data_IF_890956906580
#
_entry.id   IF_890956906580
#
_cell.length_a   1.000
_cell.length_b   1.000
_cell.length_c   1.000
_cell.angle_alpha   90.00
_cell.angle_beta   90.00
_cell.angle_gamma   90.00
#
_symmetry.space_group_name_H-M   'P 1'
#
loop_
_entity.id
_entity.type
_entity.pdbx_description
1 polymer ?
#
# COMPACT_ATOMS: atom_id res chain seq x y z
N UNK A 1 7.30 -16.31 -24.08
CA UNK A 1 8.46 -15.63 -24.43
C UNK A 1 9.35 -15.03 -23.83
N UNK A 2 8.53 -13.79 -23.21
CA UNK A 2 9.95 -13.47 -22.27
C UNK A 2 10.05 -14.33 -21.50
N UNK A 3 9.33 -15.10 -20.54
CA UNK A 3 9.99 -15.71 -19.70
C UNK A 3 10.81 -16.67 -19.89
N UNK A 4 10.36 -17.61 -20.57
CA UNK A 4 11.72 -18.35 -21.09
C UNK A 4 13.14 -17.19 -21.98
N UNK A 5 12.92 -15.89 -21.83
CA UNK A 5 14.28 -15.63 -22.72
C UNK A 5 14.63 -15.26 -20.83
N UNK A 6 13.90 -14.69 -20.27
CA UNK A 6 14.79 -14.45 -19.05
C UNK A 6 15.24 -15.73 -18.24
N UNK A 7 14.92 -16.51 -17.93
CA UNK A 7 15.39 -18.09 -17.79
C UNK A 7 16.50 -18.22 -18.46
N UNK A 8 16.59 -18.26 -20.05
CA UNK A 8 17.82 -18.74 -20.93
C UNK A 8 18.72 -18.06 -20.37
N UNK A 9 18.82 -16.47 -20.41
CA UNK A 9 19.86 -15.72 -19.92
C UNK A 9 20.24 -16.03 -18.77
N UNK A 10 19.17 -15.55 -17.42
CA UNK A 10 19.94 -16.15 -16.31
C UNK A 10 20.25 -17.70 -15.92
N UNK A 11 20.39 -18.87 -16.94
CA UNK A 11 20.68 -19.86 -16.69
C UNK A 11 22.50 -19.53 -17.45
N UNK A 12 22.70 -19.10 -18.43
CA UNK A 12 23.92 -18.63 -19.06
C UNK A 12 24.92 -17.94 -18.19
N UNK A 13 24.20 -16.91 -17.20
CA UNK A 13 25.09 -16.20 -16.60
C UNK A 13 25.70 -16.57 -15.56
N UNK A 14 24.92 -17.42 -14.67
CA UNK A 14 25.43 -18.29 -13.56
C UNK A 14 26.25 -18.92 -13.59
N UNK A 15 26.49 -19.67 -15.08
CA UNK A 15 28.21 -20.42 -15.05
C UNK A 15 29.39 -19.63 -15.31
N UNK A 16 29.25 -18.44 -15.28
CA UNK A 16 29.84 -17.20 -16.02
C UNK A 16 30.53 -16.11 -14.74
N UNK A 17 30.04 -15.97 -13.80
CA UNK A 17 30.38 -15.45 -12.33
C UNK A 17 31.32 -15.96 -11.41
N UNK A 18 30.75 -17.37 -11.31
CA UNK A 18 31.70 -18.23 -10.31
C UNK A 18 33.31 -18.22 -10.72
N UNK A 19 33.69 -17.87 -11.26
CA UNK A 19 35.25 -17.98 -12.52
C UNK A 19 35.73 -16.74 -12.35
N UNK A 20 35.12 -15.59 -11.58
CA UNK A 20 35.48 -14.07 -11.90
C UNK A 20 36.14 -13.72 -10.59
N UNK A 21 35.74 -13.90 -9.94
CA UNK A 21 35.74 -13.42 -8.51
C UNK A 21 36.80 -13.12 -8.09
N UNK A 22 37.51 -13.98 -8.43
CA UNK A 22 38.97 -13.77 -7.59
C UNK A 22 40.49 -12.78 -7.77
N UNK A 23 40.18 -11.98 -9.00
CA UNK A 23 41.01 -10.79 -9.34
C UNK A 23 40.50 -9.69 -9.94
N UNK A 24 40.55 -8.55 -9.14
CA UNK A 24 40.76 -7.18 -9.29
C UNK A 24 39.32 -6.47 -8.70
N UNK A 25 40.09 -5.67 -7.86
CA UNK A 25 39.44 -5.19 -6.51
C UNK A 25 39.43 -3.48 -7.51
N UNK A 26 38.68 -2.81 -7.33
CA UNK A 26 38.70 -1.34 -7.77
C UNK A 26 38.64 -0.38 -8.80
N UNK A 27 38.77 -0.85 -9.93
CA UNK A 27 38.23 0.02 -11.25
C UNK A 27 37.43 -0.49 -12.16
N UNK A 28 36.48 -0.82 -11.84
CA UNK A 28 35.44 -1.72 -13.20
C UNK A 28 34.31 -1.89 -12.75
N UNK A 29 33.83 -0.98 -11.93
CA UNK A 29 32.37 -0.73 -11.82
C UNK A 29 31.63 -0.25 -13.40
N UNK A 30 32.12 0.73 -13.55
CA UNK A 30 31.49 1.03 -14.94
C UNK A 30 31.55 0.15 -16.15
N UNK A 31 32.67 -0.43 -16.30
CA UNK A 31 32.72 -1.46 -17.34
C UNK A 31 32.18 -3.31 -17.07
N UNK A 32 31.80 -3.14 -16.02
CA UNK A 32 31.26 -4.42 -15.42
C UNK A 32 29.52 -4.12 -16.03
N UNK A 33 29.22 -3.24 -15.83
CA UNK A 33 27.81 -2.43 -15.92
C UNK A 33 27.18 -2.86 -17.35
N UNK A 34 28.78 -2.39 -18.33
CA UNK A 34 28.41 -2.53 -19.73
C UNK A 34 28.42 -3.83 -20.29
N UNK A 35 29.11 -4.83 -19.46
CA UNK A 35 29.13 -6.46 -20.01
C UNK A 35 27.53 -7.25 -19.08
N UNK A 36 26.56 -6.41 -18.54
CA UNK A 36 25.42 -7.19 -18.34
C UNK A 36 24.72 -7.35 -19.15
N UNK A 37 23.35 -8.34 -19.60
CA UNK A 37 22.45 -8.74 -20.68
C UNK A 37 22.12 -7.32 -20.39
N UNK A 38 21.25 -6.76 -21.98
CA UNK A 38 20.49 -5.99 -21.51
C UNK A 38 19.31 -6.37 -22.45
N UNK A 39 18.24 -6.13 -22.53
CA UNK A 39 17.21 -5.90 -22.74
C UNK A 39 16.11 -4.81 -22.81
N UNK A 40 15.45 -4.31 -23.92
CA UNK A 40 14.45 -3.32 -23.92
C UNK A 40 12.95 -3.47 -23.77
N UNK A 41 12.21 -3.08 -22.86
CA UNK A 41 11.10 -3.09 -22.91
C UNK A 41 10.24 -2.23 -22.67
N UNK A 42 8.89 -2.64 -23.13
CA UNK A 42 7.52 -1.12 -22.90
C UNK A 42 7.70 -0.46 -21.42
N UNK A 43 6.84 -1.27 -20.59
CA UNK A 43 6.27 -0.67 -19.31
C UNK A 43 7.35 -1.79 -18.37
N UNK A 44 7.97 -0.62 -16.86
CA UNK A 44 8.36 -1.62 -15.72
C UNK A 44 7.18 -1.02 -14.77
N UNK A 45 7.09 -2.14 -14.06
CA UNK A 45 6.19 -2.10 -12.32
C UNK A 45 6.82 -2.35 -12.07
N UNK A 46 7.62 -1.67 -10.60
CA UNK A 46 8.24 -2.14 -9.20
C UNK A 46 7.10 -2.35 -8.74
N UNK A 47 7.06 -3.73 -8.03
CA UNK A 47 6.26 -4.08 -6.81
C UNK A 47 5.17 -4.56 -7.61
N UNK A 48 4.10 -5.75 -7.08
CA UNK A 48 3.16 -6.42 -7.27
C UNK A 48 2.22 -6.36 -5.68
N UNK A 49 2.20 -5.30 -5.32
CA UNK A 49 1.08 -4.71 -4.40
C UNK A 49 0.12 -4.31 -4.88
N UNK A 50 -1.33 -3.93 -4.34
CA UNK A 50 -2.18 -4.07 -5.25
C UNK A 50 -2.34 -2.34 -5.91
N UNK A 51 -1.77 -1.70 -5.85
CA UNK A 51 -1.74 -0.37 -6.26
C UNK A 51 -0.28 -0.89 -7.78
N UNK A 52 0.84 -1.67 -7.75
CA UNK A 52 1.33 -2.28 -8.64
C UNK A 52 0.63 -3.00 -9.77
N UNK A 53 0.00 -3.75 -9.02
CA UNK A 53 -1.21 -5.00 -9.96
C UNK A 53 -2.14 -3.49 -10.88
N UNK A 54 -2.52 -2.85 -9.80
CA UNK A 54 -3.79 -2.27 -10.73
C UNK A 54 -3.51 -1.30 -11.70
N UNK A 55 -2.01 -0.67 -12.01
CA UNK A 55 -1.49 0.10 -12.68
C UNK A 55 -0.75 -0.83 -13.77
N UNK A 56 -0.22 -2.07 -13.12
CA UNK A 56 -0.13 -3.08 -14.72
C UNK A 56 -1.20 -3.88 -15.42
N UNK A 57 -2.32 -3.91 -14.67
CA UNK A 57 -3.71 -3.83 -15.26
C UNK A 57 -3.82 -2.79 -16.14
N UNK A 58 -3.90 -1.51 -15.82
CA UNK A 58 -4.33 -0.55 -16.73
C UNK A 58 -3.04 -0.30 -17.75
N UNK A 59 -2.60 -0.32 -17.95
CA UNK A 59 -1.49 -0.61 -18.72
C UNK A 59 -1.58 -1.38 -19.88
N UNK A 60 -1.50 -2.53 -19.57
CA UNK A 60 -1.93 -3.69 -20.43
C UNK A 60 -3.22 -3.69 -21.17
N UNK A 61 -4.74 -3.57 -20.26
CA UNK A 61 -5.81 -2.91 -21.07
C UNK A 61 -5.90 -1.80 -21.91
N UNK A 62 -4.14 -0.50 -22.32
CA UNK A 62 -4.47 0.48 -23.39
C UNK A 62 -3.34 -0.42 -24.13
N UNK A 63 -3.24 -1.24 -24.19
CA UNK A 63 -2.44 -2.38 -25.39
C UNK A 63 -0.27 -2.55 -24.92
N UNK A 64 -0.32 -2.08 -23.44
CA UNK A 64 1.15 -1.61 -23.10
C UNK A 64 2.07 -3.18 -22.99
N UNK A 65 3.09 -3.60 -23.45
CA UNK A 65 3.75 -4.85 -23.00
C UNK A 65 4.13 -4.35 -21.43
N UNK A 66 3.48 -4.83 -20.33
CA UNK A 66 4.02 -4.57 -18.96
C UNK A 66 5.00 -5.68 -18.21
N UNK A 67 5.83 -5.32 -17.96
CA UNK A 67 6.52 -6.26 -16.84
C UNK A 67 6.59 -5.93 -15.22
N UNK A 68 5.80 -6.65 -14.72
CA UNK A 68 6.04 -6.41 -12.79
C UNK A 68 7.25 -7.02 -12.49
N UNK A 69 7.83 -6.45 -11.67
CA UNK A 69 9.17 -6.76 -11.17
C UNK A 69 8.69 -7.30 -9.20
N UNK A 70 8.73 -8.32 -9.13
CA UNK A 70 8.50 -8.30 -7.33
C UNK A 70 9.30 -9.30 -6.60
N UNK A 71 10.05 -8.68 -5.51
CA UNK A 71 10.99 -9.05 -4.61
C UNK A 71 10.40 -10.35 -3.97
N UNK A 72 9.17 -10.48 -3.40
CA UNK A 72 8.75 -11.50 -3.02
C UNK A 72 8.45 -12.55 -4.14
N UNK A 73 8.22 -13.99 -3.62
CA UNK A 73 7.96 -15.14 -4.24
C UNK A 73 6.40 -15.31 -4.41
N UNK A 74 5.89 -14.34 -3.80
CA UNK A 74 4.06 -13.98 -4.71
C UNK A 74 3.65 -12.48 -4.70
N UNK A 75 2.58 -12.15 -4.97
CA UNK A 75 1.78 -10.83 -5.26
C UNK A 75 1.25 -10.58 -3.70
N UNK A 76 1.03 -9.35 -3.84
CA UNK A 76 0.72 -8.40 -2.69
C UNK A 76 0.89 -8.72 -0.54
N UNK A 77 2.53 -9.15 -0.85
CA UNK A 77 2.96 -9.44 0.80
C UNK A 77 3.22 -8.78 1.71
N UNK A 78 3.34 -7.51 1.03
CA UNK A 78 3.64 -6.11 2.10
C UNK A 78 2.45 -5.60 2.78
N UNK A 79 2.12 -4.25 2.40
CA UNK A 79 1.45 -2.92 2.98
C UNK A 79 -0.19 -3.70 2.66
N UNK A 80 -0.34 -4.31 1.45
CA UNK A 80 -1.28 -4.61 0.59
C UNK A 80 -1.99 -6.20 1.39
N UNK A 81 -1.37 -6.82 1.91
CA UNK A 81 -2.26 -7.65 2.77
C UNK A 81 -2.24 -7.75 4.57
N UNK A 82 -2.03 -6.44 4.71
CA UNK A 82 -1.67 -6.25 6.32
C UNK A 82 -2.44 -4.97 6.28
N UNK A 83 -3.32 -5.20 5.85
CA UNK A 83 -4.51 -3.35 5.96
C UNK A 83 -6.30 -4.10 6.50
N UNK A 84 -6.69 -2.76 6.72
CA UNK A 84 -7.92 -2.88 7.63
C UNK A 84 -9.26 -3.57 6.57
N UNK A 85 -9.14 -3.66 5.24
CA UNK A 85 -9.80 -4.51 3.97
C UNK A 85 -10.95 -3.48 3.80
N UNK A 86 -10.98 -2.64 4.56
CA UNK A 86 -11.93 -1.37 4.67
C UNK A 86 -12.00 -0.34 3.08
N UNK A 87 -13.26 -0.31 2.29
CA UNK A 87 -13.27 0.12 1.33
C UNK A 87 -14.16 2.04 2.02
N UNK A 88 -13.29 2.88 1.51
CA UNK A 88 -13.34 4.21 2.50
C UNK A 88 -13.92 5.01 1.34
N UNK A 89 -15.10 6.23 2.11
CA UNK A 89 -15.80 6.68 1.38
C UNK A 89 -15.12 7.90 0.81
N UNK A 90 -14.10 8.36 1.45
CA UNK A 90 -13.34 9.69 0.78
C UNK A 90 -13.41 10.68 2.46
N UNK A 91 -14.28 10.58 3.52
CA UNK A 91 -14.14 12.04 3.85
C UNK A 91 -13.53 12.63 5.03
N UNK A 92 -12.75 12.17 5.39
CA UNK A 92 -11.37 12.50 6.02
C UNK A 92 -10.05 12.90 5.58
N UNK A 93 -10.15 13.23 4.25
CA UNK A 93 -9.07 13.86 3.15
C UNK A 93 -8.81 15.15 3.14
N UNK A 94 -8.17 16.11 3.47
CA UNK A 94 -8.45 17.86 2.68
C UNK A 94 -9.24 17.37 1.23
N UNK A 95 -10.39 18.87 0.88
CA UNK A 95 -10.37 18.47 -0.14
C UNK A 95 -9.55 18.97 -1.20
N UNK A 96 -9.46 18.11 -2.75
CA UNK A 96 -8.63 18.44 -3.24
C UNK A 96 -7.58 17.81 -3.21
N UNK A 97 -7.18 17.00 -2.63
CA UNK A 97 -5.98 16.47 -1.96
C UNK A 97 -5.90 15.25 -3.18
N UNK A 98 -5.04 14.39 -2.98
CA UNK A 98 -4.92 13.10 -4.20
C UNK A 98 -5.94 12.00 -3.40
N UNK A 99 -5.44 11.56 -1.81
CA UNK A 99 -6.24 11.14 -0.76
C UNK A 99 -7.70 11.01 -0.86
N UNK A 100 -8.25 12.47 -1.38
CA UNK A 100 -9.42 12.74 -1.31
C UNK A 100 -10.29 12.41 -2.74
N UNK A 101 -9.80 12.82 -4.02
CA UNK A 101 -9.88 12.95 -5.17
C UNK A 101 -9.79 10.68 -5.58
N UNK A 102 -8.66 10.71 -5.15
CA UNK A 102 -8.76 9.12 -6.03
C UNK A 102 -9.62 8.33 -4.72
N UNK A 103 -9.57 8.26 -3.63
CA UNK A 103 -10.54 7.49 -2.61
C UNK A 103 -12.26 7.91 -3.07
N UNK A 104 -12.47 9.05 -3.70
CA UNK A 104 -13.95 9.11 -3.71
C UNK A 104 -14.07 8.02 -5.17
N UNK A 105 -13.10 8.65 -6.12
CA UNK A 105 -13.29 7.89 -7.49
C UNK A 105 -12.83 6.07 -7.31
N UNK A 106 -11.97 5.80 -6.80
CA UNK A 106 -11.47 4.87 -6.67
C UNK A 106 -12.52 3.85 -6.07
N UNK A 107 -13.17 4.17 -4.72
CA UNK A 107 -14.38 3.50 -4.49
C UNK A 107 -15.21 3.55 -5.30
N UNK A 108 -15.95 4.12 -5.92
CA UNK A 108 -17.01 3.69 -7.35
C UNK A 108 -16.56 2.84 -8.20
N UNK A 109 -15.18 2.87 -8.85
CA UNK A 109 -14.62 1.96 -9.36
C UNK A 109 -14.27 1.06 -9.12
N UNK A 110 -13.88 0.55 -7.49
CA UNK A 110 -13.64 -1.21 -6.87
C UNK A 110 -15.14 -1.57 -6.59
N UNK A 111 -16.15 -0.44 -6.21
CA UNK A 111 -17.16 -1.63 -5.99
C UNK A 111 -17.86 -2.50 -7.20
N UNK A 112 -17.75 -1.18 -8.34
CA UNK A 112 -18.22 -1.94 -9.97
C UNK A 112 -17.50 -2.76 -10.09
N UNK A 113 -16.10 -2.41 -10.03
CA UNK A 113 -15.35 -3.92 -10.69
C UNK A 113 -15.56 -5.18 -9.41
N UNK A 114 -15.60 -5.10 -8.56
CA UNK A 114 -15.68 -5.84 -7.59
C UNK A 114 -17.45 -6.97 -7.80
N UNK A 115 -18.18 -6.42 -8.09
CA UNK A 115 -19.71 -6.23 -8.96
C UNK A 115 -19.39 -7.32 -9.99
N UNK A 116 -18.62 -7.16 -10.85
CA UNK A 116 -18.45 -7.07 -12.55
C UNK A 116 -17.71 -8.21 -12.37
N UNK A 117 -16.94 -8.88 -11.31
CA UNK A 117 -15.87 -9.87 -11.39
C UNK A 117 -15.65 -10.85 -10.61
N UNK A 118 -17.46 -10.92 -9.55
CA UNK A 118 -17.35 -11.46 -8.24
C UNK A 118 -15.85 -11.63 -7.50
N UNK A 119 -15.74 -10.54 -7.07
CA UNK A 119 -14.68 -10.29 -5.98
C UNK A 119 -15.51 -10.13 -4.51
N UNK A 120 -15.35 -11.11 -3.42
CA UNK A 120 -16.23 -10.44 -2.24
C UNK A 120 -16.34 -9.31 -1.39
N UNK A 121 -16.80 -8.87 -1.63
CA UNK A 121 -17.02 -8.04 -1.01
C UNK A 121 -18.75 -7.42 -0.28
N UNK A 122 -18.66 -6.56 0.70
CA UNK A 122 -19.99 -5.64 1.02
C UNK A 122 -20.25 -4.32 1.44
N UNK A 123 -21.41 -3.74 0.95
CA UNK A 123 -21.61 -2.45 1.29
C UNK A 123 -22.00 -2.63 2.89
N UNK A 124 -21.35 -2.40 3.81
CA UNK A 124 -21.92 -2.59 5.39
C UNK A 124 -21.96 -0.91 6.30
N UNK A 125 -21.47 -0.48 5.33
CA UNK A 125 -21.48 1.48 5.94
C UNK A 125 -20.67 1.24 7.14
N UNK A 126 -20.44 2.87 7.92
CA UNK A 126 -19.70 3.00 8.92
C UNK A 126 -20.44 4.30 9.76
N UNK A 127 -20.18 3.84 10.78
CA UNK A 127 -20.50 4.68 12.35
C UNK A 127 -19.63 5.60 12.43
N UNK A 128 -19.30 7.10 12.51
CA UNK A 128 -17.88 7.46 12.97
C UNK A 128 -18.80 8.51 14.07
N UNK A 129 -18.19 7.58 15.11
CA UNK A 129 -18.97 8.17 16.66
C UNK A 129 -18.78 9.12 17.65
N UNK A 130 -19.48 9.61 18.51
CA UNK A 130 -18.56 10.71 19.10
C UNK A 130 -19.28 10.73 20.44
N UNK A 131 -18.32 10.01 21.31
CA UNK A 131 -18.65 9.35 22.61
C UNK A 131 -18.36 10.74 23.60
N UNK A 132 -17.80 11.70 23.77
CA UNK A 132 -18.09 12.84 24.07
C UNK A 132 -18.39 14.20 23.37
N UNK A 133 -18.82 15.21 24.23
CA UNK A 133 -19.53 16.14 23.97
C UNK A 133 -18.52 17.18 22.66
N UNK A 134 -17.27 17.35 23.40
CA UNK A 134 -16.08 17.38 22.53
C UNK A 134 -15.86 17.06 21.05
N UNK A 135 -16.39 15.92 21.08
CA UNK A 135 -16.34 15.11 19.62
C UNK A 135 -17.52 15.83 18.62
N UNK A 136 -18.73 16.24 19.32
CA UNK A 136 -19.82 16.41 18.47
C UNK A 136 -19.37 17.28 17.47
N UNK A 137 -18.46 18.68 17.30
CA UNK A 137 -18.42 19.49 16.66
C UNK A 137 -17.26 18.89 15.82
N UNK A 138 -16.50 17.63 15.65
CA UNK A 138 -15.51 17.45 14.67
C UNK A 138 -16.37 16.19 13.86
N UNK A 139 -17.65 15.88 14.42
CA UNK A 139 -18.81 14.93 12.98
C UNK A 139 -19.06 16.07 12.31
N UNK A 140 -19.58 17.55 12.67
CA UNK A 140 -20.18 18.08 11.48
C UNK A 140 -18.73 18.88 10.67
N UNK A 141 -17.11 18.90 11.03
CA UNK A 141 -16.65 18.96 10.30
C UNK A 141 -16.23 17.74 9.37
N UNK A 142 -16.59 16.59 9.40
CA UNK A 142 -16.11 15.44 9.07
C UNK A 142 -16.93 15.44 7.84
N UNK A 143 -18.61 15.87 8.47
CA UNK A 143 -19.44 15.97 7.38
C UNK A 143 -19.25 16.61 6.58
N UNK A 144 -18.74 18.13 6.57
CA UNK A 144 -18.72 19.32 5.86
C UNK A 144 -17.90 18.61 4.34
N UNK A 145 -16.27 18.37 5.46
CA UNK A 145 -15.15 18.04 4.31
C UNK A 145 -15.68 16.86 3.71
N UNK A 146 -16.88 15.81 4.25
CA UNK A 146 -17.21 14.60 3.64
C UNK A 146 -18.47 14.87 1.94
N UNK A 147 -18.66 16.01 2.39
CA UNK A 147 -19.98 16.92 1.26
C UNK A 147 -18.51 17.03 0.37
N UNK A 148 -17.89 18.57 0.70
CA UNK A 148 -17.27 19.00 -0.57
C UNK A 148 -16.49 17.87 -1.26
N UNK A 149 -16.42 16.68 -0.59
CA UNK A 149 -14.98 15.89 -1.27
C UNK A 149 -16.18 14.87 -2.09
N UNK A 150 -17.45 15.26 -2.70
CA UNK A 150 -18.39 14.50 -3.27
C UNK A 150 -18.66 13.06 -2.15
N UNK A 151 -18.63 12.50 -1.17
CA UNK A 151 -19.44 11.53 -0.55
C UNK A 151 -20.95 11.53 -0.06
N UNK A 152 -21.60 10.91 -0.92
CA UNK A 152 -22.65 10.75 -0.59
C UNK A 152 -23.64 9.97 0.29
N UNK A 153 -24.89 10.65 0.68
CA UNK A 153 -25.59 10.03 1.62
C UNK A 153 -24.91 9.95 2.79
N UNK A 154 -24.14 10.81 3.10
CA UNK A 154 -23.59 11.34 4.85
C UNK A 154 -24.35 12.01 5.62
N UNK A 155 -25.00 11.71 7.05
CA UNK A 155 -26.19 11.92 7.89
C UNK A 155 -25.43 11.79 8.97
N UNK A 156 -25.74 13.45 9.71
CA UNK A 156 -25.60 13.09 11.63
C UNK A 156 -26.74 12.35 11.68
N UNK A 157 -26.79 11.25 13.04
CA UNK A 157 -27.66 11.05 13.73
C UNK A 157 -27.53 11.41 14.97
N UNK A 158 -28.09 11.36 15.81
CA UNK A 158 -28.62 11.23 17.23
C UNK A 158 -28.31 9.70 17.83
N UNK A 159 -27.36 9.43 18.98
CA UNK A 159 -26.80 8.36 19.35
C UNK A 159 -27.97 7.60 19.73
N UNK A 160 -29.16 7.99 20.11
CA UNK A 160 -30.34 7.10 20.75
C UNK A 160 -30.53 6.16 19.38
N UNK A 161 -30.37 6.94 17.89
CA UNK A 161 -30.34 6.15 16.47
C UNK A 161 -29.57 4.91 15.95
N UNK A 162 -28.37 5.83 16.39
CA UNK A 162 -26.78 4.44 15.98
C UNK A 162 -27.02 3.44 17.01
N UNK A 163 -27.45 3.66 18.31
CA UNK A 163 -27.79 2.75 19.39
C UNK A 163 -28.74 1.90 18.98
N UNK A 164 -30.14 1.78 18.68
CA UNK A 164 -30.79 1.02 17.76
C UNK A 164 -30.24 0.48 16.35
N UNK A 165 -29.25 1.16 15.68
CA UNK A 165 -28.97 -0.13 14.45
C UNK A 165 -27.95 -0.88 15.18
N UNK A 166 -26.82 -0.42 15.96
CA UNK A 166 -25.97 -1.02 16.64
C UNK A 166 -26.31 -0.98 18.05
N UNK A 167 -26.98 -2.28 18.94
CA UNK A 167 -27.31 -2.46 20.46
C UNK A 167 -25.64 -2.19 21.41
N UNK A 168 -24.97 -2.83 20.88
CA UNK A 168 -23.81 -2.84 21.83
C UNK A 168 -22.96 -1.34 21.40
N UNK A 169 -23.25 -0.14 20.51
CA UNK A 169 -22.53 0.80 20.42
C UNK A 169 -23.19 1.55 21.81
N UNK A 170 -22.30 2.55 22.29
CA UNK A 170 -22.74 3.56 23.31
C UNK A 170 -22.17 4.70 22.44
N UNK A 171 -22.59 5.94 22.28
CA UNK A 171 -22.44 6.84 21.70
C UNK A 171 -23.25 8.21 21.58
N UNK A 172 -22.91 9.50 21.64
CA UNK A 172 -23.93 10.89 21.82
C UNK A 172 -24.44 11.21 20.48
N UNK A 173 -23.59 11.21 19.44
CA UNK A 173 -24.02 11.12 18.49
C UNK A 173 -23.16 10.88 17.08
N UNK A 174 -23.81 10.21 15.61
CA UNK A 174 -22.66 9.73 14.75
C UNK A 174 -23.03 10.33 13.39
N UNK A 175 -21.72 9.79 12.77
CA UNK A 175 -22.17 10.43 10.87
C UNK A 175 -21.99 8.81 10.90
N UNK A 176 -23.47 8.85 9.83
CA UNK A 176 -23.65 7.54 8.89
C UNK A 176 -22.99 7.96 7.84
N UNK A 177 -21.80 7.21 7.36
CA UNK A 177 -21.16 6.86 5.74
C UNK A 177 -21.80 5.71 5.41
N UNK A 178 -22.94 5.38 4.34
CA UNK A 178 -23.31 4.22 4.13
C UNK A 178 -22.60 3.91 2.95
N UNK A 179 -21.90 4.39 2.35
CA UNK A 179 -20.76 4.15 1.03
C UNK A 179 -19.43 3.46 1.38
N UNK A 180 -19.49 3.37 2.58
CA UNK A 180 -18.03 2.45 3.15
C UNK A 180 -18.60 1.73 3.23
N UNK A 181 -17.49 0.31 3.27
CA UNK A 181 -17.49 -1.08 2.61
C UNK A 181 -16.82 -2.08 3.24
N UNK A 182 -16.16 -3.56 2.67
CA UNK A 182 -15.45 -3.94 3.01
C UNK A 182 -15.39 -5.05 1.61
N UNK A 183 -13.97 -5.36 1.28
CA UNK A 183 -13.14 -6.40 0.12
C UNK A 183 -12.51 -7.49 0.75
N UNK A 184 -12.71 -8.79 0.31
CA UNK A 184 -11.49 -9.30 0.02
C UNK A 184 -10.27 -9.19 -0.93
N UNK A 185 -9.02 -8.38 0.19
CA UNK A 185 -8.22 -7.84 -0.56
C UNK A 185 -7.17 -8.76 -1.66
N UNK A 186 -7.63 -10.11 -1.22
CA UNK A 186 -5.99 -11.18 -1.36
C UNK A 186 -7.49 -11.40 -2.82
N UNK A 187 -8.51 -11.63 -3.03
CA UNK A 187 -9.27 -11.76 -4.33
C UNK A 187 -9.26 -11.07 -5.11
N UNK A 188 -9.49 -9.60 -4.60
CA UNK A 188 -9.08 -8.46 -5.59
C UNK A 188 -8.02 -8.53 -6.18
N UNK A 189 -6.69 -8.75 -5.60
CA UNK A 189 -5.39 -7.99 -6.25
C UNK A 189 -5.38 -9.84 -7.27
N UNK A 190 -5.77 -10.79 -6.70
CA UNK A 190 -5.93 -12.15 -7.68
C UNK A 190 -6.66 -11.51 -9.05
N UNK A 191 -8.21 -11.14 -9.23
CA UNK A 191 -8.98 -10.57 -10.18
C UNK A 191 -7.71 -9.64 -11.15
N UNK A 192 -7.65 -8.48 -10.22
CA UNK A 192 -6.73 -7.83 -11.12
C UNK A 192 -5.66 -8.17 -11.72
N UNK A 193 -4.77 -9.09 -11.25
CA UNK A 193 -3.21 -9.59 -11.35
C UNK A 193 -4.05 -10.75 -12.94
N UNK A 194 -4.94 -11.51 -12.83
CA UNK A 194 -5.45 -12.26 -13.69
C UNK A 194 -5.91 -11.44 -15.05
N UNK A 195 -6.63 -10.60 -14.86
CA UNK A 195 -6.96 -9.43 -15.96
C UNK A 195 -5.70 -8.94 -16.46
N UNK A 196 -4.80 -8.56 -15.58
CA UNK A 196 -3.48 -7.97 -16.53
C UNK A 196 -2.60 -9.08 -17.26
N UNK A 197 -2.66 -10.01 -16.85
CA UNK A 197 -1.70 -11.50 -17.41
C UNK A 197 -2.48 -11.64 -18.69
N UNK A 198 -4.04 -11.47 -18.57
CA UNK A 198 -5.00 -11.86 -19.90
C UNK A 198 -4.42 -10.69 -20.94
N UNK A 199 -4.30 -9.33 -20.31
CA UNK A 199 -4.19 -8.72 -21.37
C UNK A 199 -2.64 -8.27 -22.06
N UNK A 200 -1.87 -9.76 -21.21
CA UNK A 200 -0.11 -9.66 -22.04
C UNK A 200 0.65 -9.40 -20.72
N UNK A 201 0.24 -8.70 -19.48
CA UNK A 201 1.38 -8.09 -18.34
C UNK A 201 1.84 -9.97 -17.76
N UNK A 202 2.91 -9.57 -17.89
CA UNK A 202 4.08 -10.23 -17.12
C UNK A 202 4.79 -10.29 -15.65
N UNK A 203 4.22 -10.94 -14.79
CA UNK A 203 4.90 -10.93 -13.88
C UNK A 203 5.99 -11.79 -13.14
N UNK A 204 7.05 -11.38 -12.48
CA UNK A 204 8.69 -11.98 -12.57
C UNK A 204 8.52 -11.55 -10.70
N UNK A 205 8.69 -12.83 -9.73
CA UNK A 205 8.65 -12.56 -8.43
C UNK A 205 10.06 -13.00 -8.07
N UNK A 206 10.67 -12.97 -6.94
CA UNK A 206 11.67 -13.06 -6.27
C UNK A 206 12.74 -12.09 -6.95
N UNK A 207 12.35 -11.32 -7.83
CA UNK A 207 13.27 -10.25 -8.85
C UNK A 207 13.70 -9.21 -8.12
N UNK A 208 14.40 -8.01 -8.27
CA UNK A 208 14.44 -6.89 -7.02
C UNK A 208 14.85 -5.76 -7.81
N UNK A 209 14.52 -4.99 -8.17
CA UNK A 209 15.18 -3.58 -8.53
C UNK A 209 16.01 -2.93 -7.18
N UNK A 210 17.37 -3.00 -7.92
CA UNK A 210 18.50 -2.91 -7.04
C UNK A 210 19.18 -1.17 -7.42
N UNK A 211 18.33 -0.25 -8.51
CA UNK A 211 18.38 0.64 -8.84
C UNK A 211 18.83 0.95 -10.30
N UNK A 212 19.33 2.28 -10.98
CA UNK A 212 19.28 2.72 -12.16
C UNK A 212 19.83 3.81 -12.56
N UNK A 213 20.52 3.92 -13.63
CA UNK A 213 20.64 5.08 -14.25
C UNK A 213 20.31 5.73 -15.63
N UNK A 214 20.76 7.53 -15.52
CA UNK A 214 20.01 7.33 -17.25
C UNK A 214 21.56 7.20 -18.43
N UNK A 215 21.06 7.19 -19.49
CA UNK A 215 22.15 6.77 -20.50
C UNK A 215 21.51 7.83 -21.80
N UNK A 216 22.38 7.76 -22.87
CA UNK A 216 22.22 8.46 -23.65
C UNK A 216 20.51 7.83 -24.58
N UNK A 217 20.24 6.59 -24.27
CA UNK A 217 18.87 6.07 -24.93
C UNK A 217 18.22 5.53 -23.80
N UNK A 218 17.89 6.31 -22.84
CA UNK A 218 17.10 6.03 -21.37
C UNK A 218 17.18 5.83 -20.01
N UNK A 219 16.23 5.22 -19.16
CA UNK A 219 16.87 4.96 -18.08
C UNK A 219 17.00 2.99 -18.10
N UNK A 220 18.09 2.98 -17.34
CA UNK A 220 18.60 1.51 -17.43
C UNK A 220 17.82 1.18 -15.99
N UNK A 221 17.46 0.14 -15.96
CA UNK A 221 17.07 -0.56 -14.40
C UNK A 221 17.96 -2.04 -14.44
N UNK A 222 18.50 -1.87 -13.33
CA UNK A 222 19.27 -2.87 -12.25
C UNK A 222 18.56 -3.70 -12.10
N UNK A 223 17.91 -5.36 -11.85
CA UNK A 223 17.45 -5.76 -11.78
C UNK A 223 18.33 -7.22 -10.93
N UNK A 224 18.35 -8.18 -10.57
CA UNK A 224 18.98 -9.32 -9.48
C UNK A 224 17.85 -9.65 -8.94
N UNK A 225 18.57 -11.36 -8.93
CA UNK A 225 17.27 -12.26 -7.79
C UNK A 225 17.47 -11.87 -6.25
N UNK A 226 16.37 -12.01 -5.86
CA UNK A 226 16.05 -11.41 -4.16
C UNK A 226 17.07 -12.27 -3.16
N UNK A 227 17.54 -13.24 -3.54
CA UNK A 227 18.09 -14.14 -2.77
C UNK A 227 19.39 -13.92 -3.11
N UNK A 228 19.82 -13.15 -4.08
CA UNK A 228 21.54 -12.92 -4.19
C UNK A 228 22.13 -11.63 -3.47
N UNK A 229 20.74 -10.88 -2.96
CA UNK A 229 20.87 -9.81 -2.28
C UNK A 229 20.60 -9.52 -0.67
N UNK A 230 19.65 -11.00 -0.73
CA UNK A 230 19.84 -10.91 0.95
C UNK A 230 21.21 -11.64 1.03
N UNK A 231 21.93 -12.37 0.72
CA UNK A 231 23.15 -12.52 0.57
C UNK A 231 24.47 -11.66 0.74
N UNK A 232 24.48 -10.63 0.78
CA UNK A 232 25.22 -9.61 0.39
C UNK A 232 25.41 -9.28 2.16
N UNK A 233 26.19 -10.27 2.63
CA UNK A 233 26.65 -9.62 3.89
C UNK A 233 28.31 -8.50 3.73
N UNK A 234 27.85 -7.62 4.36
CA UNK A 234 29.21 -6.49 4.31
C UNK A 234 28.70 -5.44 3.24
N UNK A 235 27.88 -5.24 2.88
CA UNK A 235 27.79 -3.38 2.66
C UNK A 235 28.07 -3.12 1.52
N UNK A 236 28.93 -4.51 0.38
CA UNK A 236 28.68 -4.33 -0.91
C UNK A 236 27.29 -4.33 -1.70
N UNK A 237 27.17 -3.32 -2.47
CA UNK A 237 25.85 -3.47 -3.36
C UNK A 237 25.89 -4.35 -4.29
N UNK A 238 24.90 -4.94 -4.42
CA UNK A 238 24.61 -5.92 -5.51
C UNK A 238 25.12 -5.98 -6.77
N UNK A 239 26.16 -6.83 -7.45
CA UNK A 239 25.62 -6.16 -8.49
C UNK A 239 24.68 -6.48 -9.23
N UNK A 240 24.07 -5.96 -10.58
CA UNK A 240 23.25 -6.52 -11.70
C UNK A 240 23.50 -7.53 -12.24
N UNK A 241 22.30 -8.46 -12.39
CA UNK A 241 22.48 -9.38 -13.24
C UNK A 241 22.23 -9.30 -14.42
N UNK A 242 20.63 -8.58 -14.49
CA UNK A 242 20.39 -7.89 -16.26
C UNK A 242 19.76 -6.75 -15.71
N UNK A 243 20.17 -5.56 -17.02
CA UNK A 243 20.02 -4.50 -17.17
C UNK A 243 18.76 -4.44 -18.03
N UNK A 244 17.98 -3.66 -17.62
CA UNK A 244 16.16 -3.61 -18.55
C UNK A 244 16.02 -2.04 -18.63
N UNK A 245 15.56 -1.86 -19.98
CA UNK A 245 16.00 -0.84 -20.65
C UNK A 245 14.17 -0.39 -21.06
N UNK A 246 13.28 0.08 -20.01
CA UNK A 246 11.82 0.81 -20.76
C UNK A 246 12.26 2.26 -21.17
N UNK A 247 10.77 2.20 -21.94
CA UNK A 247 10.33 3.45 -21.74
C UNK A 247 9.01 4.09 -20.52
N UNK A 248 8.87 3.49 -19.85
CA UNK A 248 7.94 3.81 -18.57
C UNK A 248 8.41 2.78 -17.66
N UNK A 249 8.94 3.29 -16.52
CA UNK A 249 9.12 2.85 -15.28
C UNK A 249 7.94 3.52 -14.27
N UNK A 250 6.79 2.22 -13.60
CA UNK A 250 6.40 2.89 -12.69
C UNK A 250 6.48 2.51 -11.16
N UNK A 251 7.31 3.02 -10.46
CA UNK A 251 7.91 2.71 -8.64
C UNK A 251 6.70 2.57 -8.33
N UNK A 252 6.00 1.33 -7.98
CA UNK A 252 4.86 1.30 -7.16
C UNK A 252 5.68 0.17 -5.72
N UNK A 253 6.84 0.34 -4.81
CA UNK A 253 7.18 -0.54 -4.25
C UNK A 253 6.95 -0.29 -2.90
N UNK A 254 5.66 0.77 -2.84
CA UNK A 254 5.32 0.68 -1.24
C UNK A 254 6.32 1.24 -0.25
N UNK A 255 6.80 0.32 0.80
CA UNK A 255 7.44 0.62 1.47
C UNK A 255 8.97 1.40 1.51
N UNK A 256 9.59 0.25 0.36
CA UNK A 256 10.66 0.28 -0.35
C UNK A 256 10.86 1.82 -1.36
N UNK A 257 9.99 2.08 -1.85
CA UNK A 257 9.30 3.28 -2.76
C UNK A 257 11.03 4.16 -2.72
N UNK A 258 10.63 4.79 -1.77
CA UNK A 258 11.99 5.69 -1.70
C UNK A 258 13.22 5.40 -1.34
N UNK A 259 13.72 4.34 -0.81
CA UNK A 259 15.13 3.64 -1.29
C UNK A 259 15.20 3.21 -2.26
N UNK A 260 14.07 2.59 -3.80
CA UNK A 260 14.91 2.44 -5.04
C UNK A 260 14.94 4.03 -5.68
N UNK A 261 14.15 5.25 -5.62
CA UNK A 261 14.27 5.95 -5.89
C UNK A 261 15.31 6.43 -5.61
N UNK A 262 16.46 6.44 -4.75
CA UNK A 262 17.53 7.08 -3.99
C UNK A 262 18.57 6.45 -4.83
N UNK A 263 18.20 5.56 -5.24
CA UNK A 263 19.48 4.32 -6.28
C UNK A 263 19.48 4.56 -7.67
N UNK A 264 18.42 5.35 -8.09
CA UNK A 264 18.38 6.26 -9.47
C UNK A 264 19.19 6.96 -9.33
N UNK A 265 20.69 7.13 -9.79
CA UNK A 265 21.90 8.21 -9.30
C UNK A 265 21.63 9.74 -10.39
N UNK A 266 20.30 9.75 -11.20
CA UNK A 266 20.06 10.78 -11.76
C UNK A 266 18.99 11.49 -10.98
N UNK A 267 18.29 11.37 -10.04
CA UNK A 267 17.25 11.71 -9.06
C UNK A 267 18.21 12.61 -8.17
N UNK A 268 17.76 14.01 -7.99
CA UNK A 268 18.37 14.40 -7.04
C UNK A 268 17.20 14.19 -5.71
N UNK A 269 18.49 13.30 -4.56
CA UNK A 269 17.94 13.64 -3.16
C UNK A 269 16.89 13.93 -2.47
N UNK A 270 17.30 15.52 -2.67
CA UNK A 270 16.33 16.06 -2.31
C UNK A 270 14.97 16.44 -2.44
N UNK A 271 14.77 15.84 -3.61
CA UNK A 271 13.07 15.48 -4.54
C UNK A 271 12.32 14.06 -3.62
N UNK A 272 13.32 13.22 -3.30
CA UNK A 272 12.63 12.34 -2.38
C UNK A 272 12.58 12.30 -1.17
N UNK A 273 10.95 12.53 -1.06
CA UNK A 273 10.66 12.27 0.93
C UNK A 273 11.45 11.63 1.55
N UNK A 274 11.34 11.75 3.19
CA UNK A 274 11.54 10.96 3.78
C UNK A 274 10.75 10.05 4.50
N UNK A 275 11.04 9.17 4.52
CA UNK A 275 10.43 7.83 4.93
C UNK A 275 10.34 8.03 6.62
N UNK A 276 8.97 7.57 6.98
CA UNK A 276 8.76 7.17 8.02
C UNK A 276 8.05 6.06 7.95
N UNK A 277 7.48 5.13 9.54
CA UNK A 277 7.07 4.13 9.55
C UNK A 277 6.16 3.53 10.31
N UNK A 278 4.96 3.40 10.58
CA UNK A 278 4.13 3.24 11.68
C UNK A 278 3.19 2.24 11.28
N UNK A 279 3.74 1.07 12.37
CA UNK A 279 3.04 -0.15 12.73
C UNK A 279 1.56 0.08 13.41
N UNK A 280 0.74 -0.95 12.75
CA UNK A 280 -0.33 -0.88 13.01
C UNK A 280 -1.03 -2.29 13.65
N UNK A 281 -1.33 -2.83 15.13
CA UNK A 281 -1.58 -3.82 15.16
C UNK A 281 -3.01 -4.08 15.69
N UNK A 282 -3.95 -5.55 15.17
CA UNK A 282 -5.02 -5.50 15.30
C UNK A 282 -5.06 -6.42 16.31
N UNK A 283 -6.37 -6.39 16.76
CA UNK A 283 -6.72 -7.52 17.74
C UNK A 283 -8.34 -8.36 17.71
N UNK A 284 -8.57 -9.89 17.43
CA UNK A 284 -9.69 -10.07 16.69
C UNK A 284 -10.46 -9.89 18.40
N UNK A 285 -11.71 -9.90 18.16
CA UNK A 285 -12.89 -10.33 19.30
C UNK A 285 -12.87 -12.22 19.20
N UNK A 286 -12.43 -12.62 20.39
CA UNK A 286 -12.39 -14.13 20.98
C UNK A 286 -14.04 -14.17 21.52
N UNK A 287 -14.49 -15.55 21.89
CA UNK A 287 -15.21 -16.31 22.60
C UNK A 287 -16.77 -15.48 22.48
N UNK A 288 -16.85 -15.45 21.40
CA UNK A 288 -18.45 -14.78 20.95
C UNK A 288 -19.00 -15.37 19.84
N UNK A 289 -20.46 -15.78 20.18
CA UNK A 289 -21.17 -16.51 19.48
C UNK A 289 -22.01 -16.36 18.49
N UNK A 290 -21.91 -14.61 18.27
CA UNK A 290 -22.60 -13.38 17.32
C UNK A 290 -21.25 -12.12 17.18
N UNK A 291 -21.54 -11.66 16.05
CA UNK A 291 -20.58 -10.40 16.29
C UNK A 291 -21.98 -8.85 16.33
N UNK A 292 -21.48 -8.55 17.75
CA UNK A 292 -21.51 -7.30 18.16
C UNK A 292 -22.36 -6.54 17.47
N UNK A 293 -21.32 -6.27 16.16
CA UNK A 293 -21.66 -5.12 15.26
C UNK A 293 -21.96 -5.36 13.97
N UNK A 294 -22.60 -4.54 13.35
CA UNK A 294 -22.69 -5.18 11.87
C UNK A 294 -22.63 -4.17 10.43
N UNK A 295 -21.96 -2.65 11.42
CA UNK A 295 -21.39 -1.83 10.47
C UNK A 295 -19.70 -1.78 10.54
N UNK A 296 -18.74 -1.15 10.32
CA UNK A 296 -17.93 0.18 10.99
C UNK A 296 -18.17 0.80 11.82
N UNK A 297 -17.14 0.70 13.24
CA UNK A 297 -17.09 1.87 13.98
C UNK A 297 -15.99 2.70 14.32
N UNK A 298 -16.01 3.92 13.82
CA UNK A 298 -14.83 4.61 13.94
C UNK A 298 -14.90 5.95 15.33
N UNK A 299 -14.24 5.57 16.37
CA UNK A 299 -14.51 7.10 17.18
C UNK A 299 -13.74 7.97 16.39
N UNK A 300 -13.87 9.19 16.84
CA UNK A 300 -13.56 10.25 16.41
C UNK A 300 -12.06 10.18 16.76
N UNK A 301 -11.17 10.64 15.76
CA UNK A 301 -9.83 10.98 15.09
C UNK A 301 -9.12 11.70 16.19
N UNK A 302 -8.53 11.43 17.82
CA UNK A 302 -8.00 12.08 18.63
C UNK A 302 -6.43 12.85 17.89
N UNK A 303 -6.34 14.14 18.36
CA UNK A 303 -5.27 14.54 18.06
C UNK A 303 -3.87 13.34 18.34
N UNK A 304 -3.36 12.93 16.88
CA UNK A 304 -1.67 11.93 17.05
C UNK A 304 -2.41 10.36 16.60
N UNK A 305 -3.88 9.95 16.44
CA UNK A 305 -3.94 8.95 16.41
C UNK A 305 -5.57 8.81 15.57
N UNK A 306 -5.99 7.33 15.04
CA UNK A 306 -6.91 7.55 14.47
C UNK A 306 -8.41 6.46 15.76
N UNK A 307 -7.70 6.77 17.14
CA UNK A 307 -8.57 5.89 17.62
C UNK A 307 -8.35 4.16 17.05
N UNK A 308 -9.19 3.09 17.90
CA UNK A 308 -9.22 1.71 17.62
C UNK A 308 -10.37 1.71 16.82
N UNK A 309 -10.72 1.14 16.08
CA UNK A 309 -11.76 1.23 15.48
C UNK A 309 -11.89 -0.63 15.32
N UNK A 310 -13.59 -0.88 15.19
CA UNK A 310 -13.97 -1.96 14.65
C UNK A 310 -14.34 -2.05 12.81
N UNK A 311 -13.50 -3.18 12.67
CA UNK A 311 -13.48 -3.69 11.10
C UNK A 311 -14.06 -5.06 11.06
N UNK A 312 -14.73 -5.04 10.57
CA UNK A 312 -15.41 -6.84 10.25
C UNK A 312 -15.10 -7.14 9.00
N UNK A 313 -14.80 -8.65 9.22
CA UNK A 313 -14.64 -9.05 7.96
C UNK A 313 -15.59 -9.94 6.86
N UNK A 314 -15.64 -10.65 5.99
CA UNK A 314 -16.61 -11.21 4.99
C UNK A 314 -17.84 -12.09 5.79
N UNK A 315 -17.00 -12.68 6.39
CA UNK A 315 -17.55 -13.73 7.88
C UNK A 315 -18.40 -13.04 9.11
N UNK A 316 -18.13 -12.21 9.15
CA UNK A 316 -18.50 -10.87 10.54
C UNK A 316 -17.66 -10.96 11.20
N UNK A 317 -16.60 -12.11 11.78
CA UNK A 317 -15.84 -11.64 12.45
C UNK A 317 -15.42 -9.75 12.86
N UNK A 318 -15.35 -9.65 13.72
CA UNK A 318 -14.89 -8.54 14.73
C UNK A 318 -13.33 -8.13 14.85
N UNK A 319 -12.32 -7.16 14.05
CA UNK A 319 -11.06 -6.86 14.62
C UNK A 319 -11.14 -5.23 14.75
N UNK A 320 -10.43 -5.61 16.24
CA UNK A 320 -10.28 -4.07 16.56
C UNK A 320 -8.50 -3.59 16.33
N UNK A 321 -8.72 -1.93 16.10
CA UNK A 321 -7.62 -1.65 14.92
C UNK A 321 -7.89 -0.43 14.06
N UNK A 322 -6.45 -0.34 13.38
CA UNK A 322 -5.30 -0.94 14.20
C UNK A 322 -5.09 0.43 15.22
N UNK A 323 -3.65 0.17 16.01
CA UNK A 323 -3.20 1.13 17.06
C UNK A 323 -2.04 2.22 16.22
N UNK A 324 -1.28 2.97 16.29
CA UNK A 324 -0.26 3.49 16.11
C UNK A 324 1.17 3.05 16.83
N UNK A 325 2.16 2.88 16.09
CA UNK A 325 3.21 2.37 16.62
C UNK A 325 4.44 2.95 15.88
N UNK A 326 5.61 4.01 15.85
CA UNK A 326 6.17 4.42 15.14
C UNK A 326 7.31 3.41 15.52
N UNK A 327 8.06 2.82 14.65
CA UNK A 327 8.68 2.24 13.79
C UNK A 327 10.28 3.20 13.82
N UNK A 328 11.43 2.62 14.70
CA UNK A 328 12.37 3.56 14.73
C UNK A 328 13.33 3.60 13.67
N UNK A 329 14.59 4.07 13.74
CA UNK A 329 15.52 3.66 12.17
C UNK A 329 15.73 2.69 12.09
N UNK A 330 15.36 1.87 10.91
CA UNK A 330 15.79 0.65 10.60
C UNK A 330 17.13 1.17 9.82
N UNK A 331 18.25 0.17 9.63
CA UNK A 331 19.24 0.07 8.32
C UNK A 331 18.65 -0.05 7.29
N UNK A 332 19.96 0.71 6.42
CA UNK A 332 19.38 1.13 5.21
C UNK A 332 19.38 -0.35 4.24
N UNK A 333 19.12 -1.32 4.45
CA UNK A 333 19.34 -3.11 4.01
C UNK A 333 17.94 -3.49 3.93
N UNK A 334 17.45 -3.28 5.49
CA UNK A 334 16.23 -3.59 6.18
C UNK A 334 15.22 -2.99 5.61
N UNK A 335 15.26 -1.84 4.94
CA UNK A 335 14.50 -1.08 4.69
C UNK A 335 13.79 -0.82 2.84
N UNK A 336 15.05 -1.46 2.81
CA UNK A 336 15.07 -1.46 1.43
C UNK A 336 14.53 -3.04 0.73
N UNK A 337 15.06 -3.67 1.54
CA UNK A 337 14.57 -5.24 1.83
C UNK A 337 12.97 -5.63 2.34
N UNK A 338 12.65 -4.78 2.84
CA UNK A 338 10.86 -4.74 3.24
C UNK A 338 11.04 -5.46 4.65
N UNK A 339 12.25 -5.65 4.97
CA UNK A 339 12.34 -6.63 6.69
C UNK A 339 11.82 -6.00 7.59
N UNK A 340 10.72 -5.66 7.78
CA UNK A 340 9.92 -5.26 8.96
C UNK A 340 9.55 -6.14 10.15
N UNK A 341 9.69 -6.06 11.27
CA UNK A 341 9.07 -7.18 12.52
C UNK A 341 7.32 -6.78 12.43
N UNK A 342 6.38 -7.49 12.05
CA UNK A 342 4.95 -7.63 11.48
C UNK A 342 4.16 -8.75 13.04
N UNK A 343 5.65 -8.62 13.92
CA UNK A 343 4.94 -9.46 15.44
C UNK A 343 3.67 -8.75 15.95
N UNK A 344 2.76 -9.28 16.76
CA UNK A 344 1.53 -8.37 17.71
C UNK A 344 2.12 -8.91 18.95
N UNK A 345 2.72 -7.99 20.21
CA UNK A 345 2.64 -8.13 20.82
C UNK A 345 1.76 -8.26 21.87
N UNK A 346 1.38 -9.24 22.69
CA UNK A 346 -0.02 -9.60 23.28
C UNK A 346 0.01 -8.37 24.46
N UNK A 347 1.08 -8.28 25.05
CA UNK A 347 0.87 -6.67 26.40
C UNK A 347 -0.09 -6.03 25.86
N UNK A 348 0.04 -5.50 24.40
CA UNK A 348 -0.78 -3.94 24.27
C UNK A 348 -1.85 -3.92 24.24
N UNK A 349 -2.33 -5.30 24.30
CA UNK A 349 -3.65 -5.13 24.49
C UNK A 349 -4.52 -4.58 25.37
N UNK A 350 -3.25 -4.57 26.55
CA UNK A 350 -4.35 -3.26 27.73
C UNK A 350 -4.62 -1.77 27.45
N UNK A 351 -3.98 -1.72 26.11
CA UNK A 351 -3.92 0.07 25.26
C UNK A 351 -5.43 -0.19 25.06
N UNK A 352 -5.93 -1.26 24.36
CA UNK A 352 -7.02 -1.40 23.69
C UNK A 352 -8.24 -1.49 24.43
N UNK A 353 -8.07 -1.87 25.45
CA UNK A 353 -9.72 -1.80 25.96
C UNK A 353 -10.22 -0.41 26.59
N UNK A 354 -9.57 0.11 27.61
CA UNK A 354 -9.77 2.00 27.44
C UNK A 354 -10.46 2.08 26.70
N UNK A 355 -9.91 2.13 25.30
CA UNK A 355 -10.10 2.76 23.92
C UNK A 355 -12.05 2.65 23.17
N UNK A 356 -11.55 0.75 23.46
CA UNK A 356 -12.48 0.26 22.70
C UNK A 356 -14.12 0.87 23.45
N UNK A 357 -13.81 0.35 25.18
CA UNK A 357 -14.97 0.79 25.94
C UNK A 357 -15.23 1.87 25.82
N UNK A 358 -14.98 3.10 25.44
CA UNK A 358 -15.34 4.15 25.14
C UNK A 358 -16.64 4.02 24.46
N UNK A 359 -16.81 3.08 23.67
CA UNK A 359 -17.92 2.96 22.76
C UNK A 359 -18.54 1.42 22.64
N UNK A 360 -17.89 0.79 23.22
CA UNK A 360 -18.51 -0.74 23.83
C UNK A 360 -17.86 -1.29 24.89
N UNK A 361 -18.78 -0.44 26.16
CA UNK A 361 -18.88 -0.94 27.54
C UNK A 361 -18.94 -2.16 27.87
N UNK A 362 -19.90 -2.91 27.03
CA UNK A 362 -19.61 -4.43 27.01
C UNK A 362 -18.94 -5.24 26.99
N UNK A 363 -17.52 -4.85 26.50
CA UNK A 363 -16.19 -5.34 26.38
C UNK A 363 -15.65 -6.18 27.41
N UNK A 364 -15.55 -7.55 27.28
CA UNK A 364 -15.36 -8.18 28.53
C UNK A 364 -13.49 -8.36 28.18
N UNK A 365 -13.34 -8.71 29.83
CA UNK A 365 -11.22 -9.05 30.05
C UNK A 365 -11.34 -10.26 28.96
N UNK A 366 -10.24 -10.15 28.51
CA UNK A 366 -9.37 -11.36 27.81
C UNK A 366 -10.26 -11.82 26.43
N UNK A 367 -10.94 -11.28 26.10
CA UNK A 367 -11.98 -11.27 25.17
C UNK A 367 -11.31 -10.94 23.43
N UNK A 368 -10.11 -10.69 23.66
CA UNK A 368 -9.20 -9.73 22.71
C UNK A 368 -8.00 -10.71 22.67
N UNK A 369 -7.86 -11.24 21.30
CA UNK A 369 -6.82 -12.08 21.13
C UNK A 369 -5.55 -10.75 20.06
N UNK A 370 -4.58 -11.38 19.89
CA UNK A 370 -3.24 -10.90 19.13
C UNK A 370 -3.77 -11.09 17.31
N UNK A 371 -4.36 -10.72 16.49
CA UNK A 371 -4.24 -10.70 14.93
C UNK A 371 -3.07 -10.67 14.48
N UNK A 372 -2.92 -9.31 13.45
CA UNK A 372 -1.93 -9.12 12.78
C UNK A 372 -1.26 -7.55 13.07
N UNK A 373 -0.27 -7.03 12.13
CA UNK A 373 0.01 -6.10 12.30
C UNK A 373 0.37 -5.46 10.48
N UNK A 374 0.20 -4.54 10.63
CA UNK A 374 0.77 -3.80 9.14
C UNK A 374 1.46 -2.68 9.28
N UNK A 375 2.51 -2.55 8.32
CA UNK A 375 3.09 -1.17 8.43
C UNK A 375 3.44 -0.33 7.12
N UNK A 376 2.67 1.09 7.86
CA UNK A 376 2.01 2.52 6.62
C UNK A 376 3.30 3.08 6.09
N UNK A 377 3.75 3.27 4.88
CA UNK A 377 4.52 4.44 4.87
C UNK A 377 4.60 5.96 5.32
N UNK A 378 4.50 6.25 6.10
CA UNK A 378 4.60 7.58 6.03
C UNK A 378 5.73 8.83 5.55
N UNK A 379 4.80 9.54 5.06
CA UNK A 379 6.29 11.12 4.94
C UNK A 379 6.17 11.96 5.67
N UNK A 380 5.32 11.96 6.85
CA UNK A 380 5.53 12.89 8.36
C UNK A 380 6.07 11.88 9.43
N UNK A 381 7.02 12.23 10.28
CA UNK A 381 7.26 12.11 11.49
C UNK A 381 6.14 12.04 12.60
N UNK A 382 6.43 11.30 14.02
CA UNK A 382 5.45 11.43 14.95
C UNK A 382 4.74 13.36 15.27
N UNK A 383 3.98 13.08 15.66
CA UNK A 383 3.33 14.83 16.12
C UNK A 383 3.45 15.68 14.64
N UNK A 384 3.65 15.34 13.69
CA UNK A 384 3.56 16.23 12.48
C UNK A 384 2.12 15.89 11.60
N UNK A 385 1.44 16.99 11.01
CA UNK A 385 0.76 16.55 10.13
C UNK A 385 0.80 15.62 9.19
N UNK A 386 -0.48 14.41 8.96
CA UNK A 386 -0.15 13.60 7.78
C UNK A 386 -0.11 14.64 6.63
N UNK A 387 1.19 13.83 5.21
CA UNK A 387 1.16 14.25 4.34
C UNK A 387 -0.01 13.83 3.57
N UNK A 388 -0.08 14.01 2.29
CA UNK A 388 -0.99 13.10 1.04
C UNK A 388 -0.24 12.22 -0.06
N UNK A 389 -0.90 11.86 0.08
CA UNK A 389 0.14 10.80 -1.56
C UNK A 389 0.48 11.54 -2.54
N UNK A 390 1.98 11.12 -2.91
CA UNK A 390 3.12 11.66 -3.40
C UNK A 390 3.30 10.78 -4.85
N UNK A 391 3.22 11.94 -6.21
CA UNK A 391 3.04 10.74 -7.03
C UNK A 391 3.90 12.26 -8.12
N UNK A 392 5.37 11.50 -8.35
CA UNK A 392 6.17 12.35 -8.80
C UNK A 392 6.69 11.74 -10.27
N UNK A 393 6.62 12.69 -11.36
CA UNK A 393 7.09 12.10 -12.86
C UNK A 393 8.32 13.30 -13.17
N UNK A 394 8.17 13.58 -14.22
CA UNK A 394 9.46 13.98 -14.85
C UNK A 394 9.25 15.33 -14.46
N UNK A 395 8.09 16.02 -14.32
CA UNK A 395 7.60 17.59 -14.15
C UNK A 395 8.65 17.76 -12.67
N UNK A 396 8.56 16.88 -12.02
CA UNK A 396 9.62 17.41 -10.70
C UNK A 396 10.71 16.56 -10.66
N UNK A 397 11.32 15.20 -11.05
CA UNK A 397 12.86 15.21 -10.76
C UNK A 397 13.45 15.08 -12.47
N UNK A 398 13.15 15.91 -12.98
CA UNK A 398 13.48 16.01 -14.67
C UNK A 398 13.85 14.71 -15.39
N UNK A 399 13.17 13.35 -14.84
CA UNK A 399 13.70 12.26 -15.54
C UNK A 399 12.92 11.41 -15.83
N UNK A 400 12.52 11.67 -17.51
CA UNK A 400 11.55 10.74 -18.89
C UNK A 400 11.21 9.78 -18.60
N UNK A 401 10.06 9.50 -18.56
CA UNK A 401 9.97 7.66 -18.18
C UNK A 401 9.84 7.09 -17.17
N UNK A 402 10.09 7.98 -16.13
CA UNK A 402 10.00 7.57 -14.55
C UNK A 402 8.60 8.07 -13.44
N UNK A 403 8.47 7.55 -13.05
CA UNK A 403 7.20 8.11 -12.18
C UNK A 403 7.43 6.86 -10.71
N UNK A 404 7.14 7.66 -9.88
CA UNK A 404 7.51 6.97 -8.22
C UNK A 404 6.20 7.27 -7.82
N UNK A 405 5.69 6.59 -6.96
CA UNK A 405 4.59 6.83 -5.44
C UNK A 405 4.93 6.21 -4.39
N UNK A 406 4.98 7.69 -3.87
CA UNK A 406 5.41 7.24 -1.97
C UNK A 406 4.20 7.84 -1.52
N UNK A 407 4.52 7.21 -0.18
CA UNK A 407 3.40 7.34 0.71
C UNK A 407 2.07 7.35 0.65
N UNK A 408 2.09 5.45 -0.14
CA UNK A 408 0.42 5.19 -0.59
C UNK A 408 0.31 4.25 0.46
N UNK A 409 -0.51 4.76 1.49
CA UNK A 409 -0.69 4.24 2.71
C UNK A 409 -2.12 4.29 2.57
N UNK A 410 -3.18 4.15 3.82
CA UNK A 410 -4.90 4.28 3.91
C UNK A 410 -4.92 6.26 3.15
N UNK A 411 -5.36 6.00 2.15
CA UNK A 411 -6.80 4.98 1.85
C UNK A 411 -6.27 3.86 -0.20
N UNK A 412 -5.31 4.02 -0.02
CA UNK A 412 -4.15 3.11 -0.91
C UNK A 412 -4.96 2.03 -1.37
N UNK A 413 -5.51 1.04 -0.60
CA UNK A 413 -5.98 0.23 -1.35
C UNK A 413 -7.71 0.41 -1.98
N UNK A 414 -8.14 1.18 -1.54
CA UNK A 414 -9.71 2.34 -2.34
C UNK A 414 -8.99 2.81 -3.23
N UNK A 415 -8.08 3.84 -3.09
CA UNK A 415 -7.45 4.43 -4.20
C UNK A 415 -7.03 3.90 -5.48
N UNK A 416 -6.21 2.83 -5.03
CA UNK A 416 -5.62 1.96 -6.17
C UNK A 416 -6.03 1.75 -7.48
N UNK A 417 -7.26 1.55 -8.06
CA UNK A 417 -7.74 1.47 -9.54
C UNK A 417 -7.84 2.81 -9.85
N UNK A 418 -7.99 4.14 -8.90
CA UNK A 418 -8.22 5.35 -9.79
C UNK A 418 -6.63 6.06 -10.07
N UNK A 419 -6.05 5.71 -9.30
CA UNK A 419 -4.05 5.59 -9.16
C UNK A 419 -3.50 5.12 -10.55
N UNK A 420 -3.99 3.98 -10.72
CA UNK A 420 -3.85 3.19 -11.74
C UNK A 420 -4.27 4.19 -13.16
N UNK A 421 -5.57 4.53 -13.03
CA UNK A 421 -6.50 5.43 -14.05
C UNK A 421 -5.15 6.97 -14.86
N UNK A 422 -4.98 7.14 -13.70
CA UNK A 422 -4.55 8.63 -13.49
C UNK A 422 -2.93 8.23 -13.90
N UNK A 423 -2.12 7.36 -13.61
CA UNK A 423 -0.84 7.00 -14.13
C UNK A 423 -0.32 6.49 -15.59
N UNK A 424 -1.77 5.74 -15.80
CA UNK A 424 -1.77 5.85 -17.72
C UNK A 424 -2.67 6.83 -18.45
N UNK A 425 -3.02 7.30 -18.06
CA UNK A 425 -3.14 8.61 -18.95
C UNK A 425 -2.31 10.01 -18.67
N UNK A 426 -1.38 10.08 -17.47
CA UNK A 426 -0.89 11.55 -17.72
C UNK A 426 0.61 10.99 -18.16
N UNK A 427 1.02 9.60 -17.84
CA UNK A 427 2.35 9.24 -18.60
C UNK A 427 2.75 8.22 -19.77
N UNK A 428 1.30 7.46 -19.71
CA UNK A 428 1.42 6.38 -21.22
C UNK A 428 0.63 6.61 -22.18
N UNK A 429 0.56 7.45 -21.76
CA UNK A 429 -0.14 8.28 -23.35
C UNK A 429 0.50 8.63 -24.35
#
# INVERSE_FOLDING_TARGET
MLRHMLQRTWERSTSICSRWIISNKMNNQSQLLERNPKEIVDCVVIGAGVVGIAVARELALRGRDVLVIESAPTFGTGTSSRNSEVIHAGLYYPPNSLKAVFCVRGRKLLYNYCSNHGVPHKQIGKLIVATGSADIQKLNVLLDRGTENGVEGLRIMEGYEAMRMEPELQCLKALLSPSSGIVDTHSLMLSLLGEAENHGATFCYNTTVIGGHLNRDGIHIHVSESKNIENCIGGCPPYPELTLIPNLVVNCAGLSAPYIAKRFNVIDIRVIPTSYYARGCYFTLSNTTSSPFRHLIYPIPEDGGLGVHVTLDLDDHVKFGPDVEWVGELDYLSSFLNKFDYSVCANRVEKFYPEIRRYYPNLKDGSLEPGYAGIRPKLSGPGKSPVDFVIQGEDIHGVHGLVNLFGIESPGLTSSMAIAEHIAFKFAG
#
